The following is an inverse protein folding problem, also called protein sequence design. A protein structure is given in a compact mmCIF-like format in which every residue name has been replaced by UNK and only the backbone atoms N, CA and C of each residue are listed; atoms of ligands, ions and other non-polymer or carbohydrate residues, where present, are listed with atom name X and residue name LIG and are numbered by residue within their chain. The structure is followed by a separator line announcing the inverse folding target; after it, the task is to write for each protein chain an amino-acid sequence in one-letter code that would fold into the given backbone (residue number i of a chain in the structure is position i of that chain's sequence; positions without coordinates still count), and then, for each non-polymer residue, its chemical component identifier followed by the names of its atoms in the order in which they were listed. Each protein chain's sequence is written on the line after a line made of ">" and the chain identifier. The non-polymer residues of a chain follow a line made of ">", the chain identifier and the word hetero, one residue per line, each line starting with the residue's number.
data_IF_720859607476
#
_entry.id   IF_720859607476
#
_cell.length_a   1.000
_cell.length_b   1.000
_cell.length_c   1.000
_cell.angle_alpha   90.00
_cell.angle_beta   90.00
_cell.angle_gamma   90.00
#
_symmetry.space_group_name_H-M   'P 1'
#
loop_
_entity.id
_entity.type
_entity.pdbx_description
1 polymer ?
#
# COMPACT_ATOMS: atom_id res chain seq x y z
N UNK A 1 22.04 -14.86 -59.99
CA UNK A 1 20.54 -14.74 -60.37
C UNK A 1 19.99 -15.61 -59.02
N UNK A 2 20.30 -16.48 -58.63
CA UNK A 2 19.42 -17.71 -57.64
C UNK A 2 19.78 -16.65 -56.16
N UNK A 3 20.77 -15.84 -56.05
CA UNK A 3 20.99 -15.04 -54.81
C UNK A 3 20.18 -14.22 -54.15
N UNK A 4 19.51 -13.12 -55.77
CA UNK A 4 18.29 -12.33 -55.92
C UNK A 4 17.44 -12.46 -55.99
N UNK A 5 17.11 -13.71 -55.72
CA UNK A 5 15.46 -14.77 -55.47
C UNK A 5 15.54 -14.83 -53.90
N UNK A 6 16.60 -15.36 -53.60
CA UNK A 6 16.71 -16.14 -52.25
C UNK A 6 16.60 -14.15 -50.54
N UNK A 7 17.05 -13.58 -51.92
CA UNK A 7 16.49 -11.72 -51.02
C UNK A 7 15.51 -11.39 -50.70
N UNK A 8 14.70 -11.75 -51.82
CA UNK A 8 13.03 -11.30 -52.23
C UNK A 8 12.53 -12.23 -51.37
N UNK A 9 12.89 -13.45 -50.95
CA UNK A 9 11.77 -14.50 -50.33
C UNK A 9 12.21 -14.32 -48.66
N UNK A 10 13.11 -13.71 -48.02
CA UNK A 10 12.62 -13.11 -47.02
C UNK A 10 12.98 -11.85 -46.29
N UNK A 11 12.59 -10.78 -47.20
CA UNK A 11 12.14 -9.55 -47.15
C UNK A 11 10.64 -9.33 -46.21
N UNK A 12 10.20 -10.56 -46.96
CA UNK A 12 8.53 -9.71 -46.01
C UNK A 12 8.35 -10.63 -44.98
N UNK A 13 9.36 -11.26 -44.09
CA UNK A 13 9.33 -11.69 -42.95
C UNK A 13 9.57 -10.85 -41.67
N UNK A 14 10.62 -9.80 -42.05
CA UNK A 14 10.85 -8.60 -41.16
C UNK A 14 9.23 -7.75 -40.88
N UNK A 15 8.52 -8.65 -40.38
CA UNK A 15 7.66 -7.83 -39.31
C UNK A 15 8.13 -7.27 -38.53
N UNK A 16 7.91 -5.91 -39.16
CA UNK A 16 8.44 -4.27 -38.00
C UNK A 16 7.49 -4.83 -36.95
N UNK A 17 8.08 -5.41 -36.17
CA UNK A 17 7.82 -4.58 -34.96
C UNK A 17 6.79 -3.45 -34.71
N UNK A 18 5.37 -3.16 -34.66
CA UNK A 18 5.48 -1.65 -34.39
C UNK A 18 6.01 -0.92 -33.04
N UNK A 19 6.60 -0.56 -33.05
CA UNK A 19 7.49 0.20 -31.64
C UNK A 19 6.12 1.26 -31.05
N UNK A 20 5.08 0.47 -30.35
CA UNK A 20 4.15 1.75 -29.99
C UNK A 20 4.51 2.63 -29.66
N UNK A 21 3.91 4.19 -30.13
CA UNK A 21 4.43 5.40 -30.07
C UNK A 21 4.18 5.44 -28.95
N UNK A 22 5.08 6.16 -27.78
CA UNK A 22 4.56 5.86 -26.20
C UNK A 22 4.01 7.34 -25.98
N UNK A 23 2.37 7.15 -25.83
CA UNK A 23 1.69 8.43 -25.74
C UNK A 23 1.68 8.71 -24.17
N UNK A 24 1.40 9.56 -23.58
CA UNK A 24 1.40 10.52 -22.30
C UNK A 24 -0.18 9.50 -21.58
N UNK A 25 -1.44 9.38 -22.64
CA UNK A 25 -2.38 8.49 -22.02
C UNK A 25 -2.29 7.50 -21.64
N UNK A 26 -1.48 6.72 -22.28
CA UNK A 26 -1.41 5.35 -21.67
C UNK A 26 -1.02 5.05 -20.42
N UNK A 27 -0.09 5.81 -20.19
CA UNK A 27 0.78 6.34 -18.49
C UNK A 27 -0.79 6.14 -17.65
N UNK A 28 -1.42 7.33 -18.10
CA UNK A 28 -2.69 7.43 -17.03
C UNK A 28 -3.66 6.07 -16.75
N UNK A 29 -3.94 5.18 -17.77
CA UNK A 29 -5.15 4.14 -17.74
C UNK A 29 -4.20 3.08 -17.30
N UNK A 30 -3.05 3.21 -17.43
CA UNK A 30 -1.99 2.15 -17.03
C UNK A 30 -1.87 1.81 -15.48
N UNK A 31 -2.03 3.59 -14.85
CA UNK A 31 -2.17 3.89 -13.65
C UNK A 31 -3.73 3.61 -13.00
N UNK A 32 -4.66 3.60 -13.71
CA UNK A 32 -6.28 3.68 -13.45
C UNK A 32 -5.90 2.06 -12.72
N UNK A 33 -5.66 1.21 -14.47
CA UNK A 33 -5.56 -0.36 -13.93
C UNK A 33 -4.84 -0.97 -12.55
N UNK A 34 -4.03 -0.11 -12.68
CA UNK A 34 -2.90 -0.85 -10.85
C UNK A 34 -3.21 -0.56 -9.81
N UNK A 35 -3.91 0.86 -10.07
CA UNK A 35 -4.88 1.62 -9.24
C UNK A 35 -6.16 0.53 -8.44
N UNK A 36 -6.61 0.14 -9.76
CA UNK A 36 -8.01 -0.99 -9.64
C UNK A 36 -7.20 -2.30 -9.07
N UNK A 37 -5.85 -2.62 -9.47
CA UNK A 37 -5.20 -4.54 -9.23
C UNK A 37 -4.58 -3.40 -7.81
N UNK A 38 -4.43 -2.60 -7.68
CA UNK A 38 -4.07 -2.54 -5.86
C UNK A 38 -5.29 -2.09 -4.74
N UNK A 39 -6.63 -2.00 -5.56
CA UNK A 39 -7.77 -2.32 -4.64
C UNK A 39 -8.07 -3.70 -4.53
N UNK A 40 -8.13 -4.61 -5.36
CA UNK A 40 -8.26 -6.09 -5.47
C UNK A 40 -6.58 -7.06 -4.49
N UNK A 41 -5.86 -6.22 -3.46
CA UNK A 41 -4.89 -6.95 -2.75
C UNK A 41 -5.45 -6.05 -1.26
N UNK A 42 -6.53 -7.12 -0.72
CA UNK A 42 -7.33 -7.13 0.48
C UNK A 42 -7.58 -5.66 1.31
N UNK A 43 -8.27 -5.21 0.84
CA UNK A 43 -9.45 -4.64 1.29
C UNK A 43 -10.86 -5.73 1.81
N UNK A 44 -9.94 -6.28 2.01
CA UNK A 44 -11.61 -7.47 2.70
C UNK A 44 -11.60 -6.38 4.27
N UNK A 45 -12.94 -6.76 4.19
CA UNK A 45 -13.26 -5.78 5.62
C UNK A 45 -13.47 -6.85 6.24
N UNK A 46 -11.90 -7.76 6.41
CA UNK A 46 -12.42 -8.88 7.72
C UNK A 46 -13.22 -8.17 8.87
N UNK A 47 -13.92 -8.84 8.59
CA UNK A 47 -14.86 -9.00 10.19
C UNK A 47 -14.00 -9.57 11.34
N UNK A 48 -13.30 -8.10 11.66
CA UNK A 48 -12.89 -8.90 12.87
C UNK A 48 -13.63 -9.16 13.97
N UNK A 49 -13.75 -10.33 14.49
CA UNK A 49 -14.11 -10.81 15.86
C UNK A 49 -13.69 -10.35 16.90
N UNK A 50 -13.99 -9.34 17.85
CA UNK A 50 -13.74 -8.47 18.61
C UNK A 50 -12.97 -9.46 20.05
N UNK A 51 -13.75 -10.76 20.41
CA UNK A 51 -13.53 -11.56 21.17
C UNK A 51 -11.80 -12.71 21.30
N UNK A 52 -12.16 -12.48 19.63
CA UNK A 52 -10.57 -13.63 19.54
C UNK A 52 -9.49 -12.38 19.10
N UNK A 53 -9.97 -11.41 18.55
CA UNK A 53 -8.65 -10.12 17.83
C UNK A 53 -7.92 -10.23 19.64
N UNK A 54 -6.24 -10.26 19.02
CA UNK A 54 -5.43 -9.49 19.96
C UNK A 54 -4.53 -8.77 19.48
N UNK A 55 -4.68 -7.54 20.39
CA UNK A 55 -4.24 -6.29 20.04
C UNK A 55 -2.85 -6.33 20.27
N UNK A 56 -2.17 -5.44 19.13
CA UNK A 56 -0.77 -5.72 19.22
C UNK A 56 -0.12 -4.31 19.00
N UNK A 57 1.25 -4.67 19.50
CA UNK A 57 1.63 -3.22 19.30
C UNK A 57 2.14 -2.37 17.40
N UNK A 58 1.68 -0.77 17.60
CA UNK A 58 1.81 -0.48 16.50
C UNK A 58 0.26 0.12 15.87
N UNK A 59 -0.48 -0.71 16.46
CA UNK A 59 -2.10 -0.44 15.95
C UNK A 59 -2.48 0.61 16.31
N UNK A 60 -3.28 1.35 15.36
CA UNK A 60 -4.11 2.36 15.50
C UNK A 60 -5.49 2.12 16.17
N UNK A 61 -5.69 3.14 17.59
CA UNK A 61 -6.50 2.99 18.23
C UNK A 61 -7.58 4.22 18.17
N UNK A 62 -8.78 4.26 17.73
CA UNK A 62 -9.98 5.60 17.76
C UNK A 62 -10.27 5.36 18.64
N UNK A 63 -10.08 6.93 19.63
CA UNK A 63 -10.93 6.99 20.99
C UNK A 63 -11.71 8.42 20.25
N UNK A 64 -13.19 8.26 20.69
CA UNK A 64 -14.08 9.45 20.75
C UNK A 64 -14.63 10.43 21.84
N UNK A 65 -14.44 10.70 22.41
CA UNK A 65 -15.12 10.99 23.80
C UNK A 65 -16.40 12.00 23.63
N UNK A 66 -17.75 11.71 23.61
CA UNK A 66 -18.91 12.79 22.99
C UNK A 66 -19.33 13.17 24.69
N UNK A 67 -19.03 14.58 24.87
CA UNK A 67 -19.81 14.86 26.33
C UNK A 67 -19.67 16.39 26.01
N UNK A 68 -19.81 17.65 26.60
CA UNK A 68 -20.03 18.26 26.56
C UNK A 68 -19.31 18.97 25.36
N UNK A 69 -18.09 18.41 25.39
CA UNK A 69 -17.63 18.87 24.08
C UNK A 69 -17.12 17.33 23.29
N UNK A 70 -16.61 17.39 21.93
CA UNK A 70 -16.47 16.25 21.17
C UNK A 70 -14.85 16.21 21.00
N UNK A 71 -14.31 15.02 21.55
CA UNK A 71 -12.85 14.86 21.36
C UNK A 71 -12.37 13.15 20.74
N UNK A 72 -11.72 13.67 19.70
CA UNK A 72 -11.43 12.82 18.88
C UNK A 72 -9.92 12.15 19.27
N UNK A 73 -9.30 11.48 19.64
CA UNK A 73 -8.07 11.08 19.58
C UNK A 73 -7.76 9.61 18.19
N UNK A 74 -6.53 10.04 18.06
CA UNK A 74 -6.40 8.64 17.21
C UNK A 74 -4.26 8.22 17.35
N UNK A 75 -4.85 7.12 18.63
CA UNK A 75 -3.60 6.80 19.50
C UNK A 75 -2.74 5.63 19.02
N UNK A 76 -1.60 5.26 18.66
CA UNK A 76 -0.59 4.28 18.51
C UNK A 76 -0.81 3.62 20.24
N UNK A 77 -0.87 2.66 19.75
CA UNK A 77 -0.11 0.97 21.17
C UNK A 77 1.44 1.59 20.38
N UNK A 78 1.76 1.10 21.25
CA UNK A 78 3.77 1.33 22.03
C UNK A 78 3.94 -0.62 22.05
N UNK A 79 5.21 0.14 21.59
CA UNK A 79 6.01 -1.37 21.24
C UNK A 79 5.65 -2.36 22.50
N UNK A 80 5.53 -1.84 24.05
CA UNK A 80 5.33 -2.53 25.27
C UNK A 80 3.85 -2.37 25.37
N UNK A 81 3.26 -2.20 24.41
CA UNK A 81 1.85 -2.69 24.51
C UNK A 81 1.15 -1.56 25.13
N UNK A 82 1.78 -0.42 25.65
CA UNK A 82 1.12 0.65 26.30
C UNK A 82 0.05 1.61 25.35
N UNK A 83 -0.59 2.08 25.45
CA UNK A 83 -1.85 2.74 25.07
C UNK A 83 -1.34 4.28 26.10
N UNK A 84 -1.22 5.65 25.40
CA UNK A 84 -1.10 6.68 26.62
C UNK A 84 -2.21 7.95 25.54
N UNK A 85 -3.14 8.02 26.49
CA UNK A 85 -4.04 8.60 26.61
C UNK A 85 -3.87 10.17 27.34
N UNK A 86 -4.38 11.36 26.79
CA UNK A 86 -3.59 12.61 27.14
C UNK A 86 -4.39 13.02 27.97
N UNK A 87 -4.01 13.27 29.11
CA UNK A 87 -5.18 13.65 30.43
C UNK A 87 -5.31 12.06 31.35
N UNK A 88 -5.18 10.90 30.56
CA UNK A 88 -5.15 9.94 31.65
C UNK A 88 -4.50 8.83 32.02
N UNK A 89 -3.46 9.21 30.89
CA UNK A 89 -2.00 8.38 31.21
C UNK A 89 -2.16 6.98 30.47
N UNK A 90 -0.95 6.22 30.77
CA UNK A 90 -0.13 5.04 30.13
C UNK A 90 -1.46 3.68 30.16
N UNK A 91 -2.31 3.30 29.29
CA UNK A 91 -2.68 1.87 30.03
C UNK A 91 -2.30 0.59 28.87
N UNK A 92 -2.10 -0.63 29.96
CA UNK A 92 -1.26 -1.81 29.59
C UNK A 92 -2.31 -2.73 28.49
N UNK A 93 -2.19 -2.47 27.82
CA UNK A 93 -2.98 -3.50 26.70
C UNK A 93 -2.74 -4.80 26.46
N UNK A 94 -1.00 -5.19 26.97
CA UNK A 94 -0.14 -6.50 26.73
C UNK A 94 -1.92 -7.91 26.59
N UNK A 95 -1.88 -8.29 25.53
CA UNK A 95 -2.35 -9.62 25.55
C UNK A 95 -3.84 -9.67 25.65
N UNK A 96 -4.54 -8.91 25.82
CA UNK A 96 -5.71 -8.43 25.65
C UNK A 96 -6.59 -8.85 24.65
N UNK A 97 -7.66 -9.34 25.01
CA UNK A 97 -8.50 -9.21 23.48
C UNK A 97 -9.54 -8.16 23.13
N UNK A 98 -9.32 -7.44 21.94
CA UNK A 98 -9.99 -6.20 21.67
C UNK A 98 -11.13 -5.61 22.26
N UNK A 99 -12.06 -6.58 22.52
CA UNK A 99 -13.28 -6.88 23.92
C UNK A 99 -12.61 -6.42 25.46
N UNK A 100 -11.66 -7.06 25.94
CA UNK A 100 -11.00 -6.84 26.91
C UNK A 100 -10.62 -5.70 26.93
N UNK A 101 -9.84 -5.19 26.13
CA UNK A 101 -9.33 -3.53 25.59
C UNK A 101 -9.98 -2.63 25.81
N UNK A 102 -11.28 -2.84 25.08
CA UNK A 102 -12.01 -1.71 25.07
C UNK A 102 -12.76 -1.36 26.88
N UNK A 103 -13.12 -2.73 27.11
CA UNK A 103 -13.45 -2.51 28.85
C UNK A 103 -12.54 -1.71 29.41
N UNK A 104 -11.54 -2.15 29.50
CA UNK A 104 -10.44 -1.36 30.29
C UNK A 104 -9.52 -0.05 30.12
N UNK A 105 -9.90 0.44 28.89
CA UNK A 105 -9.99 1.88 27.65
C UNK A 105 -11.31 2.33 28.56
N UNK A 106 -12.77 1.77 28.78
CA UNK A 106 -13.36 2.65 28.98
C UNK A 106 -13.21 2.86 30.52
N UNK A 107 -13.25 2.11 31.69
CA UNK A 107 -13.25 2.24 32.43
C UNK A 107 -12.20 2.85 33.28
N UNK A 108 -11.35 2.93 32.76
CA UNK A 108 -9.72 3.43 32.70
C UNK A 108 -10.81 5.35 32.98
N UNK A 109 -11.23 5.67 31.11
CA UNK A 109 -11.62 7.11 30.94
C UNK A 109 -12.52 7.85 31.80
N UNK A 110 -13.41 6.71 32.21
CA UNK A 110 -14.55 6.92 32.82
C UNK A 110 -14.05 7.79 34.54
N UNK A 111 -12.90 7.50 35.18
CA UNK A 111 -12.12 8.07 36.20
C UNK A 111 -11.89 9.27 35.82
N UNK A 112 -11.84 9.72 35.09
CA UNK A 112 -11.06 10.91 34.60
C UNK A 112 -12.65 11.97 33.86
N UNK A 113 -13.34 11.66 33.07
CA UNK A 113 -14.20 12.06 32.37
C UNK A 113 -15.58 11.50 33.16
N UNK A 114 -16.64 12.25 33.50
CA UNK A 114 -17.79 11.81 34.01
C UNK A 114 -18.46 12.74 33.20
N UNK A 115 -19.93 11.28 33.21
CA UNK A 115 -21.56 12.06 32.20
C UNK A 115 -21.11 12.00 30.87
N UNK A 116 -19.76 11.27 30.43
CA UNK A 116 -19.55 11.00 28.84
C UNK A 116 -19.53 9.41 27.98
N UNK A 117 -20.01 9.48 27.17
CA UNK A 117 -19.87 8.73 26.00
C UNK A 117 -18.65 8.33 25.56
N UNK A 118 -18.31 7.18 24.80
CA UNK A 118 -16.99 6.83 24.39
C UNK A 118 -17.34 5.38 23.31
N UNK A 119 -16.57 5.91 22.38
CA UNK A 119 -16.73 5.08 21.09
C UNK A 119 -15.01 4.45 20.88
N UNK A 120 -14.43 3.56 21.01
CA UNK A 120 -13.51 2.65 20.59
C UNK A 120 -13.40 2.22 19.60
N UNK A 121 -12.75 2.25 18.75
CA UNK A 121 -12.22 1.27 17.38
C UNK A 121 -10.98 1.38 17.08
N UNK A 122 -11.24 0.01 16.08
CA UNK A 122 -9.61 -0.37 15.88
C UNK A 122 -9.33 0.68 14.43
N UNK A 123 -8.71 1.50 14.68
CA UNK A 123 -7.88 2.37 13.55
C UNK A 123 -7.43 1.88 12.54
N UNK A 124 -7.82 1.89 11.40
CA UNK A 124 -7.41 1.32 9.75
C UNK A 124 -5.65 1.24 9.82
N UNK A 125 -5.11 0.10 9.37
CA UNK A 125 -4.17 0.12 8.80
C UNK A 125 -3.51 0.90 8.55
N UNK A 126 -1.94 1.44 8.56
CA UNK A 126 -1.43 2.38 7.81
C UNK A 126 -1.15 2.08 6.79
N UNK A 127 -1.14 2.58 5.30
CA UNK A 127 -0.77 1.55 4.26
C UNK A 127 0.29 2.35 4.25
N UNK A 128 1.52 1.55 4.31
CA UNK A 128 2.73 1.78 4.49
C UNK A 128 3.07 2.18 2.64
N UNK A 129 3.33 3.37 2.33
CA UNK A 129 3.69 3.68 1.21
C UNK A 129 5.71 3.43 1.00
N UNK A 130 6.03 2.43 1.17
CA UNK A 130 7.22 1.67 0.99
C UNK A 130 7.07 0.61 -0.14
N UNK A 131 5.88 0.05 -0.78
CA UNK A 131 6.12 -0.51 -2.06
C UNK A 131 6.25 -0.21 -3.80
N UNK A 132 6.67 0.89 -3.56
CA UNK A 132 6.75 1.79 -4.74
C UNK A 132 8.17 1.34 -5.25
N UNK A 133 9.36 1.47 -4.52
CA UNK A 133 10.29 1.85 -4.57
C UNK A 133 11.14 0.35 -5.15
N UNK A 134 10.65 -0.32 -5.13
CA UNK A 134 11.56 -2.11 -5.50
C UNK A 134 11.11 -2.40 -6.88
N UNK A 135 10.34 -1.68 -7.43
CA UNK A 135 10.45 -2.16 -8.97
C UNK A 135 10.43 -1.29 -10.57
N UNK A 136 11.92 -0.32 -10.01
CA UNK A 136 12.81 0.39 -10.64
C UNK A 136 14.26 0.48 -10.68
N UNK A 137 14.77 -1.03 -10.15
CA UNK A 137 15.80 -1.43 -10.50
C UNK A 137 16.29 -2.70 -11.60
N UNK A 138 15.18 -3.03 -12.05
CA UNK A 138 15.32 -4.52 -13.32
C UNK A 138 15.29 -3.69 -15.06
N UNK A 139 14.62 -2.84 -14.87
CA UNK A 139 14.85 -2.29 -16.45
C UNK A 139 15.74 -1.38 -16.73
N UNK A 140 17.01 -0.99 -16.26
CA UNK A 140 17.84 -0.28 -16.62
C UNK A 140 18.50 -0.90 -17.47
N UNK A 141 18.97 -2.17 -17.29
CA UNK A 141 20.31 -2.58 -18.25
C UNK A 141 19.49 -3.47 -19.29
N UNK A 142 18.61 -3.53 -19.77
CA UNK A 142 17.75 -3.83 -20.82
C UNK A 142 17.33 -2.93 -22.29
N UNK A 143 17.62 -1.64 -21.81
CA UNK A 143 17.65 -0.52 -22.76
C UNK A 143 19.08 -0.06 -23.01
N UNK A 144 19.65 -0.32 -22.40
CA UNK A 144 21.40 0.31 -22.51
C UNK A 144 22.10 -0.90 -23.69
N UNK A 145 22.01 -2.38 -23.47
CA UNK A 145 22.51 -3.02 -24.42
C UNK A 145 21.98 -2.66 -25.95
N UNK A 146 20.01 -2.57 -25.60
CA UNK A 146 19.58 -2.41 -27.37
C UNK A 146 20.41 -1.58 -28.51
N UNK A 147 20.67 -0.17 -27.53
CA UNK A 147 21.14 0.79 -28.14
C UNK A 147 22.47 0.79 -28.88
N UNK A 148 23.39 -0.02 -28.24
CA UNK A 148 24.41 -0.66 -28.44
C UNK A 148 24.08 -1.23 -29.59
N UNK A 149 23.60 -2.59 -29.18
CA UNK A 149 23.33 -3.04 -30.71
C UNK A 149 23.04 -2.54 -32.15
N UNK A 150 21.82 -1.42 -31.70
CA UNK A 150 20.83 -0.38 -32.86
C UNK A 150 22.41 0.31 -33.32
N UNK A 151 23.26 0.83 -32.66
CA UNK A 151 24.70 1.99 -33.21
C UNK A 151 25.36 0.97 -34.27
N UNK A 152 25.52 -0.71 -33.49
CA UNK A 152 26.75 -1.06 -33.96
C UNK A 152 26.06 -1.38 -35.62
N UNK A 153 24.57 -2.16 -35.40
CA UNK A 153 24.00 -2.72 -36.81
C UNK A 153 24.62 -1.21 -37.58
N UNK A 154 23.50 0.21 -37.12
CA UNK A 154 24.04 0.89 -38.59
C UNK A 154 25.58 1.03 -39.02
N UNK A 155 26.53 1.14 -38.46
CA UNK A 155 27.47 1.32 -38.52
C UNK A 155 28.30 0.17 -39.63
N UNK A 156 27.27 -1.08 -39.53
CA UNK A 156 27.98 -2.40 -40.55
C UNK A 156 27.08 -1.82 -42.13
N UNK A 157 26.56 -1.08 -42.09
CA UNK A 157 25.65 -0.87 -44.05
C UNK A 157 25.90 0.22 -44.54
N UNK A 158 26.73 0.69 -43.28
CA UNK A 158 27.34 2.01 -44.10
C UNK A 158 28.39 1.90 -44.90
#
# INVERSE_FOLDING_TARGET
>A
MKFVILIFLILPYLQIAQTNPDYKEREFQNSKDALKKINMSGVAEASIDPDEYKVGSGENIFISISGIEEVNFNLIVNVENYLFIPKVGGINLRGLTLNHAREKIRSTIEKYYKNVEIFISLGGLKKDKSFCCRRYREAAWLQSLKAILDFLISCLIL
#
